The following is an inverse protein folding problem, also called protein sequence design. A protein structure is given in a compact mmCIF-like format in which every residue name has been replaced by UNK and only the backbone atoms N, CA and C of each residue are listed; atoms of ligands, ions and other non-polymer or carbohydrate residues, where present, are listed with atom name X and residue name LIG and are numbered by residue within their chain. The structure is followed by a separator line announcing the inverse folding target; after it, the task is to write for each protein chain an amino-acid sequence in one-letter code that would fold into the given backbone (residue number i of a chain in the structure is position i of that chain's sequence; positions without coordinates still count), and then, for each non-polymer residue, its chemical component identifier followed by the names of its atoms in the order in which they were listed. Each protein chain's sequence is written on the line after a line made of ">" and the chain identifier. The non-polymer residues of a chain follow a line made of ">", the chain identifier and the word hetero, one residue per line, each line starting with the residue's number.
data_IF_662754342553
#
_entry.id   IF_662754342553
#
_cell.length_a   1.000
_cell.length_b   1.000
_cell.length_c   1.000
_cell.angle_alpha   90.00
_cell.angle_beta   90.00
_cell.angle_gamma   90.00
#
_symmetry.space_group_name_H-M   'P 1'
#
loop_
_entity.id
_entity.type
_entity.pdbx_description
1 polymer ?
#
# COMPACT_ATOMS: atom_id res chain seq x y z
N UNK A 1 -10.91 -3.99 -12.45
CA UNK A 1 -11.23 -5.78 -12.46
C UNK A 1 -12.87 -6.24 -12.30
N UNK A 2 -13.74 -6.13 -13.27
CA UNK A 2 -14.63 -6.47 -12.54
C UNK A 2 -15.58 -7.36 -13.87
N UNK A 3 -14.78 -7.83 -14.97
CA UNK A 3 -15.54 -9.12 -15.96
C UNK A 3 -14.94 -9.97 -16.14
N UNK A 4 -14.17 -10.72 -15.01
CA UNK A 4 -14.00 -12.24 -15.27
C UNK A 4 -14.56 -13.18 -14.01
N UNK A 5 -15.92 -12.83 -13.45
CA UNK A 5 -17.01 -13.52 -12.61
C UNK A 5 -18.03 -14.25 -13.30
N UNK A 6 -18.24 -15.00 -14.64
CA UNK A 6 -19.47 -15.37 -14.70
C UNK A 6 -18.90 -17.11 -15.50
N UNK A 7 -17.18 -17.75 -15.96
CA UNK A 7 -17.31 -18.99 -15.73
C UNK A 7 -16.46 -19.79 -15.38
N UNK A 8 -16.73 -20.33 -14.62
CA UNK A 8 -16.53 -21.90 -14.05
C UNK A 8 -14.51 -21.56 -13.79
N UNK A 9 -14.35 -22.86 -12.82
CA UNK A 9 -13.37 -23.01 -12.24
C UNK A 9 -12.43 -22.26 -11.42
N UNK A 10 -12.50 -22.66 -10.00
CA UNK A 10 -12.31 -21.88 -9.03
C UNK A 10 -11.02 -21.40 -9.38
N UNK A 11 -10.48 -20.36 -8.99
CA UNK A 11 -8.69 -20.22 -8.55
C UNK A 11 -7.56 -21.51 -8.58
N UNK A 12 -7.14 -21.93 -9.47
CA UNK A 12 -6.36 -22.96 -9.20
C UNK A 12 -5.17 -22.64 -8.42
N UNK A 13 -4.27 -23.32 -7.91
CA UNK A 13 -3.32 -23.00 -7.29
C UNK A 13 -2.00 -22.29 -7.29
N UNK A 14 -2.22 -22.48 -9.04
CA UNK A 14 -0.88 -21.45 -9.85
C UNK A 14 -1.71 -20.16 -10.21
N UNK A 15 -2.79 -19.54 -10.47
CA UNK A 15 -3.16 -18.03 -10.24
C UNK A 15 -2.97 -17.53 -8.86
N UNK A 16 -2.98 -18.36 -8.01
CA UNK A 16 -2.48 -17.83 -6.33
C UNK A 16 -1.23 -17.33 -5.98
N UNK A 17 -0.23 -17.67 -7.11
CA UNK A 17 1.05 -17.68 -6.77
C UNK A 17 1.13 -17.19 -7.54
N UNK A 18 0.94 -16.33 -8.83
CA UNK A 18 1.40 -15.26 -9.86
C UNK A 18 0.45 -13.79 -9.15
N UNK A 19 -0.78 -14.25 -8.54
CA UNK A 19 -1.65 -12.90 -8.06
C UNK A 19 -0.64 -12.56 -6.47
N UNK A 20 -0.12 -13.24 -5.87
CA UNK A 20 0.59 -12.31 -4.79
C UNK A 20 1.35 -11.98 -4.73
N UNK A 21 2.70 -11.42 -5.66
CA UNK A 21 3.41 -10.29 -5.86
C UNK A 21 2.94 -9.71 -6.35
N UNK A 22 1.87 -9.46 -7.10
CA UNK A 22 1.23 -7.99 -7.93
C UNK A 22 0.28 -7.45 -6.59
N UNK A 23 -0.07 -8.31 -5.55
CA UNK A 23 -0.85 -7.95 -4.43
C UNK A 23 -0.33 -7.41 -3.32
N UNK A 24 1.32 -7.57 -3.16
CA UNK A 24 1.85 -6.66 -2.19
C UNK A 24 1.95 -5.77 -2.73
N UNK A 25 3.01 -5.87 -4.07
CA UNK A 25 3.09 -4.53 -5.18
C UNK A 25 2.30 -3.42 -5.29
N UNK A 26 1.01 -4.27 -5.14
CA UNK A 26 -0.42 -3.00 -5.53
C UNK A 26 -0.21 -2.46 -4.08
N UNK A 27 0.07 -3.29 -2.73
CA UNK A 27 -0.68 -2.35 -1.21
C UNK A 27 0.81 -1.72 -1.08
N UNK A 28 1.76 -1.84 -1.20
CA UNK A 28 2.92 -1.07 -1.15
C UNK A 28 2.90 0.54 -1.95
N UNK A 29 2.66 -0.08 -2.92
CA UNK A 29 2.46 1.06 -4.05
C UNK A 29 1.57 2.30 -3.65
N UNK A 30 0.25 1.40 -3.30
CA UNK A 30 -0.94 1.81 -2.49
C UNK A 30 -0.55 3.02 -1.61
N UNK A 31 -0.04 2.83 -1.05
CA UNK A 31 0.48 3.36 1.19
C UNK A 31 1.60 4.17 0.33
N UNK A 32 2.79 4.02 -0.07
CA UNK A 32 3.67 4.74 -0.70
C UNK A 32 2.93 6.46 -1.37
N UNK A 33 2.01 6.15 -2.35
CA UNK A 33 1.53 7.22 -2.78
C UNK A 33 0.06 8.01 -1.91
N UNK A 34 0.35 7.10 -1.24
CA UNK A 34 -0.71 8.15 0.37
C UNK A 34 0.50 8.97 0.97
N UNK A 35 1.82 8.06 1.50
CA UNK A 35 2.51 8.91 2.08
C UNK A 35 3.39 10.01 1.37
N UNK A 36 3.00 9.76 -0.44
CA UNK A 36 3.45 11.38 -1.41
C UNK A 36 2.97 12.40 -1.03
N UNK A 37 1.45 11.81 -0.85
CA UNK A 37 0.29 12.88 -0.99
C UNK A 37 0.12 13.60 0.47
N UNK A 38 0.49 13.22 1.12
CA UNK A 38 0.44 13.45 2.90
C UNK A 38 1.83 15.11 2.55
N UNK A 39 3.18 14.84 1.95
CA UNK A 39 3.95 15.84 1.87
C UNK A 39 3.26 16.72 0.50
N UNK A 40 2.86 16.61 0.09
CA UNK A 40 2.14 17.21 -1.15
C UNK A 40 1.40 18.11 -0.89
N UNK A 41 0.13 17.82 0.38
CA UNK A 41 -1.05 18.09 0.44
C UNK A 41 -0.85 19.07 1.50
N UNK A 42 0.65 19.24 2.27
CA UNK A 42 1.21 19.63 3.51
C UNK A 42 0.47 18.81 5.15
N UNK A 43 -0.39 17.74 4.76
CA UNK A 43 -1.01 17.10 6.28
C UNK A 43 0.27 16.72 6.91
N UNK A 44 0.46 16.71 8.22
CA UNK A 44 1.24 16.27 9.02
C UNK A 44 0.28 14.65 9.83
N UNK A 45 1.67 13.64 9.29
CA UNK A 45 1.16 12.62 10.52
C UNK A 45 0.71 13.17 11.74
N UNK A 46 -0.44 11.88 12.52
CA UNK A 46 -0.85 12.38 13.72
C UNK A 46 0.22 11.90 14.94
N UNK A 47 1.49 11.05 14.44
CA UNK A 47 2.41 10.64 15.33
C UNK A 47 3.85 10.79 14.06
N UNK A 48 4.39 11.57 14.87
CA UNK A 48 5.74 11.69 14.70
C UNK A 48 6.57 10.47 14.41
N UNK A 49 6.39 9.24 15.12
CA UNK A 49 7.01 8.40 14.76
C UNK A 49 7.16 7.43 13.55
N UNK A 50 5.98 7.82 12.67
CA UNK A 50 5.08 7.24 12.10
C UNK A 50 5.86 7.93 10.45
N UNK A 51 6.91 8.48 10.66
CA UNK A 51 7.98 9.05 9.80
C UNK A 51 9.14 8.05 9.12
N UNK A 52 8.99 7.72 10.29
CA UNK A 52 10.45 6.59 10.40
C UNK A 52 9.22 4.87 9.09
N UNK A 53 8.30 4.54 9.76
CA UNK A 53 7.38 3.70 8.87
C UNK A 53 7.66 4.26 7.87
N UNK A 54 6.94 5.35 7.33
CA UNK A 54 6.80 5.65 6.53
C UNK A 54 8.07 5.80 5.17
N UNK A 55 9.07 6.04 5.69
CA UNK A 55 10.48 6.16 5.16
C UNK A 55 10.64 4.49 4.96
N UNK A 56 10.65 3.50 5.54
CA UNK A 56 10.83 2.07 5.41
C UNK A 56 10.04 1.43 4.21
N UNK A 57 8.80 1.83 4.09
CA UNK A 57 7.59 1.63 3.00
C UNK A 57 8.00 2.03 1.90
N UNK A 58 8.83 3.17 1.39
CA UNK A 58 9.08 3.79 0.59
C UNK A 58 10.62 3.58 0.04
N UNK A 59 11.46 3.30 1.31
CA UNK A 59 13.03 2.39 0.70
C UNK A 59 12.48 1.01 -0.35
N UNK A 60 11.32 0.07 0.69
CA UNK A 60 10.45 -1.28 -0.19
C UNK A 60 10.83 -0.64 -1.93
N UNK A 61 9.62 -0.09 -1.91
CA UNK A 61 8.89 0.36 -3.21
C UNK A 61 10.33 0.93 -4.08
N UNK A 62 11.26 2.14 -3.68
CA UNK A 62 12.36 2.36 -4.20
C UNK A 62 12.93 1.24 -4.89
N UNK A 63 13.43 0.05 -3.83
CA UNK A 63 14.18 -0.96 -4.12
C UNK A 63 13.80 -1.89 -5.36
N UNK A 64 12.18 -2.18 -5.60
CA UNK A 64 11.35 -2.70 -6.21
C UNK A 64 11.10 -4.20 -5.86
N UNK A 65 11.51 -3.99 -4.22
CA UNK A 65 11.55 -5.19 -3.50
C UNK A 65 9.78 -5.46 -2.82
N UNK A 66 9.16 -4.48 -3.50
CA UNK A 66 7.41 -4.53 -3.21
C UNK A 66 6.63 -6.09 -3.35
N UNK A 67 7.53 -6.86 -4.19
CA UNK A 67 7.05 -8.66 -4.76
C UNK A 67 7.25 -9.38 -4.03
N UNK A 68 7.81 -8.98 -2.95
CA UNK A 68 8.31 -10.45 -2.01
C UNK A 68 7.56 -10.14 -0.65
N UNK A 69 6.99 -11.36 0.23
CA UNK A 69 6.55 -11.76 1.35
C UNK A 69 7.19 -10.45 2.11
N UNK A 70 6.21 -9.57 2.88
CA UNK A 70 6.31 -8.86 3.68
C UNK A 70 6.75 -9.43 4.78
N UNK A 71 7.97 -8.64 5.36
CA UNK A 71 8.74 -8.80 6.75
C UNK A 71 7.84 -8.35 7.94
N UNK A 72 7.97 -9.17 9.11
CA UNK A 72 6.92 -8.57 10.17
C UNK A 72 7.21 -6.98 10.43
N UNK A 73 8.15 -6.85 10.32
CA UNK A 73 8.65 -5.46 10.67
C UNK A 73 8.07 -4.77 9.22
N UNK A 74 7.78 -4.73 8.16
CA UNK A 74 7.13 -4.02 6.98
C UNK A 74 5.80 -3.76 7.67
N UNK A 75 5.50 -5.22 7.67
CA UNK A 75 3.64 -5.60 8.14
C UNK A 75 3.34 -4.62 9.19
N UNK A 76 4.23 -4.51 10.53
CA UNK A 76 3.84 -3.72 11.33
C UNK A 76 3.83 -2.69 11.11
N UNK A 77 4.90 -1.55 10.59
CA UNK A 77 5.18 -0.70 9.86
C UNK A 77 3.91 -0.20 8.74
N UNK A 78 3.22 -0.91 8.03
CA UNK A 78 2.35 -0.78 7.45
C UNK A 78 0.76 -0.71 8.19
N UNK A 79 0.62 -1.69 8.92
CA UNK A 79 -0.59 -0.94 9.79
C UNK A 79 -0.02 -0.01 10.96
N UNK A 80 0.89 0.43 11.31
CA UNK A 80 0.98 1.55 11.89
C UNK A 80 0.66 3.16 11.49
N UNK A 81 1.13 2.82 10.05
CA UNK A 81 0.63 3.83 9.14
C UNK A 81 -0.46 3.50 8.64
N UNK A 82 -1.67 2.80 8.72
CA UNK A 82 -2.58 3.55 7.79
C UNK A 82 -3.73 3.70 9.35
N UNK A 83 -3.07 3.29 10.65
CA UNK A 83 -4.04 3.77 11.89
C UNK A 83 -3.44 4.82 12.11
N UNK A 84 -2.16 6.01 11.80
CA UNK A 84 -2.65 7.09 11.57
C UNK A 84 -3.55 8.31 11.05
N UNK A 85 -3.90 9.16 11.95
CA UNK A 85 -4.92 9.88 11.71
C UNK A 85 -4.75 10.49 10.28
N UNK A 86 -3.13 11.19 9.84
CA UNK A 86 -2.60 12.05 9.05
C UNK A 86 -3.01 10.74 7.77
N UNK A 87 -2.48 9.94 7.75
CA UNK A 87 -2.86 9.02 6.65
C UNK A 87 -4.33 8.94 6.18
N UNK A 88 -4.85 8.47 7.08
CA UNK A 88 -6.93 8.06 6.97
C UNK A 88 -7.26 9.57 6.74
N UNK A 89 -6.67 11.11 7.09
CA UNK A 89 -7.20 11.99 6.46
C UNK A 89 -6.88 11.99 4.88
N UNK A 90 -5.49 12.40 4.67
CA UNK A 90 -4.95 12.14 3.06
C UNK A 90 -5.65 10.90 2.56
N UNK A 91 -5.96 9.92 2.94
CA UNK A 91 -6.69 8.78 2.14
C UNK A 91 -8.18 9.30 1.76
N UNK A 92 -8.62 9.89 3.08
CA UNK A 92 -10.20 10.40 2.41
C UNK A 92 -10.28 11.13 1.29
N UNK A 93 -8.50 12.39 1.30
CA UNK A 93 -8.52 13.14 0.39
C UNK A 93 -8.14 12.41 -1.05
N UNK A 94 -8.09 11.22 -1.53
CA UNK A 94 -7.97 10.56 -2.31
C UNK A 94 -8.32 11.22 -3.19
N UNK A 95 -9.36 11.38 -3.65
CA UNK A 95 -9.75 11.69 -4.78
C UNK A 95 -9.25 12.66 -5.25
N UNK A 96 -8.29 13.50 -4.82
CA UNK A 96 -7.39 14.66 -4.94
C UNK A 96 -6.30 14.06 -5.90
N UNK A 97 -5.79 13.24 -5.84
CA UNK A 97 -4.79 12.08 -6.59
C UNK A 97 -5.14 10.74 -7.02
N UNK A 98 -4.75 10.01 -8.08
CA UNK A 98 -4.31 9.24 -8.07
C UNK A 98 -4.04 7.82 -7.15
N UNK A 99 -5.19 6.75 -6.82
CA UNK A 99 -4.51 5.89 -6.19
C UNK A 99 -5.44 4.79 -7.41
N UNK A 100 -4.45 3.64 -7.41
CA UNK A 100 -4.82 2.72 -8.26
C UNK A 100 -5.95 1.82 -7.10
N UNK A 101 -7.10 1.87 -7.80
CA UNK A 101 -8.19 0.74 -7.82
C UNK A 101 -8.18 -0.47 -8.09
#
# INVERSE_FOLDING_TARGET
>A
KQMKIIHEDGFSGEDVKQYKPVVYSNTLQSLAAIVRALDTLGIEYGDKERKADAKMVCDVVSRMEDTEPFSAELLSAMMRLWGDSGIQECFNRSREYQLND
#
